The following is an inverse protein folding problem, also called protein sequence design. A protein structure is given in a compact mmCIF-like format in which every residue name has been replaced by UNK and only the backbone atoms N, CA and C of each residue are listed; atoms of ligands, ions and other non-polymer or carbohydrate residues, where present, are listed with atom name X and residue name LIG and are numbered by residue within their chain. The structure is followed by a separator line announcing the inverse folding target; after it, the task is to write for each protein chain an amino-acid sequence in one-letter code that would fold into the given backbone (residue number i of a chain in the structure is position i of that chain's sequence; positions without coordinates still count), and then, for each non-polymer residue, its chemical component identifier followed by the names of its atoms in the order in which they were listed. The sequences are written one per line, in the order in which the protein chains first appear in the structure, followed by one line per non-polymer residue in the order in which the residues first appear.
data_IF_816226494683
#
_entry.id   IF_816226494683
#
_cell.length_a   1.000
_cell.length_b   1.000
_cell.length_c   1.000
_cell.angle_alpha   90.00
_cell.angle_beta   90.00
_cell.angle_gamma   90.00
#
_symmetry.space_group_name_H-M   'P 1'
#
loop_
_entity.id
_entity.type
_entity.pdbx_description
1 polymer ?
#
# COMPACT_ATOMS: atom_id res chain seq x y z
N UNK A 1 29.41 -0.06 16.48
CA UNK A 1 28.98 -0.45 14.89
C UNK A 1 29.41 -1.95 15.06
N UNK A 2 28.38 -2.80 14.94
CA UNK A 2 28.18 -4.50 14.78
C UNK A 2 28.21 -4.63 13.76
N UNK A 3 28.52 -5.77 13.07
CA UNK A 3 27.95 -6.38 11.96
C UNK A 3 27.91 -7.78 12.25
N UNK A 4 26.59 -8.16 12.17
CA UNK A 4 25.77 -8.90 13.03
C UNK A 4 24.31 -9.32 12.07
N UNK A 5 24.52 -8.95 11.05
CA UNK A 5 22.90 -9.28 9.75
C UNK A 5 23.79 -9.95 8.65
N UNK A 6 22.82 -11.06 8.46
CA UNK A 6 23.36 -11.76 6.83
C UNK A 6 22.30 -12.02 6.43
N UNK A 7 22.12 -11.53 5.30
CA UNK A 7 21.02 -11.59 4.24
C UNK A 7 21.23 -12.35 2.94
N UNK A 8 20.31 -13.02 2.66
CA UNK A 8 20.43 -13.58 0.92
C UNK A 8 19.54 -12.96 -0.07
N UNK A 9 19.05 -12.61 -0.93
CA UNK A 9 18.83 -11.33 -1.81
C UNK A 9 18.67 -12.25 -3.24
N UNK A 10 17.47 -12.85 -3.47
CA UNK A 10 17.68 -13.89 -4.74
C UNK A 10 16.36 -13.12 -5.55
N UNK A 11 16.52 -12.95 -7.15
CA UNK A 11 16.31 -12.14 -7.84
C UNK A 11 16.06 -12.24 -9.10
N UNK A 12 15.23 -12.16 -10.08
CA UNK A 12 15.24 -12.29 -11.12
C UNK A 12 14.62 -10.61 -12.31
N UNK A 13 15.14 -10.41 -13.50
CA UNK A 13 14.98 -9.69 -14.15
C UNK A 13 14.23 -10.09 -15.99
N UNK A 14 13.22 -9.57 -16.39
CA UNK A 14 12.97 -9.56 -17.61
C UNK A 14 12.69 -8.55 -18.55
N UNK A 15 13.23 -8.32 -19.39
CA UNK A 15 12.79 -7.19 -20.20
C UNK A 15 12.36 -7.98 -21.94
N UNK A 16 11.45 -7.57 -22.47
CA UNK A 16 10.89 -7.88 -23.52
C UNK A 16 10.49 -6.35 -24.51
N UNK A 17 11.16 -6.38 -25.61
CA UNK A 17 11.13 -5.33 -26.41
C UNK A 17 10.53 -5.84 -27.59
N UNK A 18 9.19 -5.33 -28.50
CA UNK A 18 9.15 -5.47 -29.96
C UNK A 18 8.69 -4.35 -30.42
N UNK A 19 9.60 -4.18 -31.98
CA UNK A 19 9.37 -3.02 -32.61
C UNK A 19 8.97 -3.24 -34.29
N UNK A 20 7.89 -2.78 -34.69
CA UNK A 20 7.35 -2.77 -36.22
C UNK A 20 6.98 -2.16 -36.81
N UNK A 21 7.00 -1.86 -38.07
CA UNK A 21 6.18 -0.53 -39.02
C UNK A 21 5.36 -1.60 -39.98
N UNK A 22 4.10 -0.76 -39.86
CA UNK A 22 3.03 -1.08 -40.76
C UNK A 22 2.47 0.39 -41.96
N UNK A 23 3.82 0.12 -42.83
CA UNK A 23 3.69 1.52 -44.02
C UNK A 23 4.07 2.59 -43.14
N UNK A 24 3.15 3.76 -42.88
CA UNK A 24 3.98 4.93 -42.13
C UNK A 24 3.53 5.02 -41.01
N UNK A 25 2.69 4.03 -40.49
CA UNK A 25 3.04 3.81 -38.44
C UNK A 25 4.00 2.93 -38.12
N UNK A 26 4.45 3.40 -37.16
CA UNK A 26 5.71 2.37 -36.77
C UNK A 26 5.19 3.16 -35.08
N UNK A 27 5.25 1.61 -33.99
CA UNK A 27 5.31 1.27 -32.99
C UNK A 27 6.19 0.05 -32.23
N UNK A 28 6.30 0.93 -30.75
CA UNK A 28 6.96 -0.29 -30.08
C UNK A 28 6.54 -0.53 -28.63
N UNK A 29 7.07 -1.20 -28.26
CA UNK A 29 6.23 -2.30 -26.74
C UNK A 29 7.32 -2.37 -26.00
N UNK A 30 8.07 -2.02 -25.00
CA UNK A 30 8.82 -2.66 -23.97
C UNK A 30 8.17 -2.99 -22.75
N UNK A 31 8.18 -4.14 -22.17
CA UNK A 31 7.87 -4.67 -20.78
C UNK A 31 9.60 -5.08 -20.39
N UNK A 32 9.39 -4.19 -18.86
CA UNK A 32 9.93 -4.79 -17.58
C UNK A 32 9.44 -5.55 -16.95
N UNK A 33 9.93 -6.57 -16.20
CA UNK A 33 9.40 -7.21 -15.08
C UNK A 33 10.61 -7.75 -14.19
N UNK A 34 10.20 -7.39 -13.06
CA UNK A 34 11.48 -7.79 -11.98
C UNK A 34 11.08 -8.04 -10.97
N UNK A 35 11.18 -9.24 -9.88
CA UNK A 35 11.25 -9.83 -8.76
C UNK A 35 12.72 -9.89 -7.48
N UNK A 36 12.61 -9.52 -6.62
CA UNK A 36 13.37 -10.09 -5.71
C UNK A 36 12.90 -10.35 -4.17
N UNK A 37 13.56 -11.08 -3.13
CA UNK A 37 13.33 -11.89 -2.37
C UNK A 37 14.50 -11.67 -1.09
N UNK A 38 14.21 -11.12 -0.31
CA UNK A 38 15.43 -11.15 0.90
C UNK A 38 15.22 -12.01 2.06
N UNK A 39 16.04 -12.90 2.21
CA UNK A 39 15.75 -13.61 3.59
C UNK A 39 16.65 -13.56 4.40
N UNK A 40 16.88 -13.33 6.07
CA UNK A 40 17.11 -12.93 7.13
C UNK A 40 18.33 -14.38 7.52
N UNK A 41 19.59 -14.37 6.93
CA UNK A 41 20.23 -15.91 7.20
C UNK A 41 20.29 -15.94 9.19
N UNK A 42 21.17 -14.72 9.41
CA UNK A 42 21.56 -14.78 10.63
C UNK A 42 20.72 -13.25 11.05
N UNK A 43 20.19 -13.57 12.57
CA UNK A 43 20.18 -12.25 13.41
C UNK A 43 20.65 -12.61 14.97
N UNK A 44 21.00 -11.90 15.77
CA UNK A 44 21.34 -12.21 17.17
C UNK A 44 19.80 -12.12 17.82
N UNK A 45 18.79 -13.30 17.27
CA UNK A 45 17.68 -13.57 17.91
C UNK A 45 17.13 -15.06 18.28
N UNK A 46 18.40 -15.73 18.66
CA UNK A 46 18.03 -17.30 18.91
C UNK A 46 16.54 -17.58 18.91
N UNK A 47 15.64 -16.91 20.02
CA UNK A 47 14.53 -17.22 20.57
C UNK A 47 13.83 -16.92 19.10
N UNK A 48 13.92 -16.08 17.96
CA UNK A 48 13.19 -15.76 17.10
C UNK A 48 11.44 -14.84 17.45
N UNK A 49 12.14 -14.18 18.59
CA UNK A 49 11.36 -12.86 19.17
C UNK A 49 10.72 -12.26 17.95
N UNK A 50 9.08 -11.88 17.90
CA UNK A 50 8.48 -11.19 16.66
C UNK A 50 8.44 -9.85 17.16
N UNK A 51 9.25 -9.15 18.54
CA UNK A 51 8.67 -8.00 18.86
C UNK A 51 10.60 -7.50 18.59
N UNK A 52 11.18 -8.16 18.20
CA UNK A 52 12.67 -7.72 17.42
C UNK A 52 12.71 -7.68 16.10
N UNK A 53 13.55 -6.82 15.19
CA UNK A 53 13.77 -6.56 14.15
C UNK A 53 13.63 -7.11 13.09
N UNK A 54 14.55 -8.46 13.21
CA UNK A 54 14.64 -9.60 12.49
C UNK A 54 14.95 -10.57 13.43
N UNK A 55 14.75 -12.39 12.55
CA UNK A 55 14.82 -13.42 13.18
C UNK A 55 15.28 -14.00 11.86
N UNK A 56 16.09 -15.05 12.21
CA UNK A 56 16.74 -16.16 11.45
C UNK A 56 15.23 -16.94 10.50
N UNK A 57 15.54 -16.94 9.10
CA UNK A 57 14.38 -17.38 8.27
C UNK A 57 13.17 -16.26 8.29
N UNK A 58 13.06 -15.41 8.58
CA UNK A 58 12.29 -14.57 8.34
C UNK A 58 12.15 -13.91 6.69
N UNK A 59 11.29 -13.43 6.19
CA UNK A 59 11.40 -12.78 5.17
C UNK A 59 11.38 -11.22 5.36
N UNK A 60 12.00 -10.16 4.60
CA UNK A 60 12.55 -8.93 4.85
C UNK A 60 11.05 -7.78 4.37
N UNK A 61 10.04 -7.49 5.53
CA UNK A 61 8.70 -6.84 5.15
C UNK A 61 7.82 -7.72 5.42
N UNK A 62 7.81 -8.62 6.30
CA UNK A 62 7.07 -10.07 7.22
C UNK A 62 6.20 -9.04 8.44
N UNK A 63 4.83 -9.05 8.01
CA UNK A 63 3.92 -8.20 8.49
C UNK A 63 3.43 -9.57 9.89
N UNK A 64 3.16 -9.65 10.63
CA UNK A 64 2.52 -10.38 12.23
C UNK A 64 1.71 -9.61 12.80
N UNK A 65 0.90 -10.24 12.97
CA UNK A 65 -0.51 -9.75 13.63
C UNK A 65 -1.46 -10.50 13.68
N UNK A 66 -2.82 -10.12 14.19
CA UNK A 66 -4.10 -11.02 14.67
C UNK A 66 -5.24 -10.92 13.99
N UNK A 67 -5.47 -11.98 13.27
CA UNK A 67 -6.37 -12.48 12.73
C UNK A 67 -8.28 -11.99 13.36
N UNK A 68 -8.71 -10.90 12.55
CA UNK A 68 -9.79 -10.31 13.04
C UNK A 68 -10.95 -11.30 12.73
N UNK A 69 -12.42 -11.41 13.07
CA UNK A 69 -13.42 -12.18 12.79
C UNK A 69 -14.53 -10.81 12.40
N UNK A 70 -14.43 -10.03 12.98
CA UNK A 70 -15.58 -9.14 13.03
C UNK A 70 -15.51 -7.94 13.76
N UNK A 71 -16.47 -6.97 13.33
CA UNK A 71 -16.59 -5.92 14.98
C UNK A 71 -17.91 -6.46 15.05
N UNK A 72 -17.91 -6.73 16.33
CA UNK A 72 -19.59 -7.22 17.22
C UNK A 72 -20.14 -6.19 17.07
N UNK A 73 -21.89 -5.83 16.16
CA UNK A 73 -22.66 -5.17 15.87
C UNK A 73 -23.53 -4.83 17.01
N UNK A 74 -23.69 -5.96 17.88
CA UNK A 74 -24.50 -5.54 19.18
C UNK A 74 -23.65 -6.25 20.26
N UNK A 75 -23.67 -5.85 21.68
CA UNK A 75 -23.66 -6.35 22.86
C UNK A 75 -23.43 -7.79 23.01
N UNK A 76 -24.69 -8.11 22.70
CA UNK A 76 -24.86 -9.68 22.62
C UNK A 76 -24.05 -10.52 21.83
N UNK A 77 -23.50 -9.94 20.77
CA UNK A 77 -22.38 -10.66 19.32
C UNK A 77 -21.49 -10.68 20.48
N UNK A 78 -20.90 -9.49 21.36
CA UNK A 78 -19.74 -9.33 21.79
C UNK A 78 -19.41 -10.24 22.87
N UNK A 79 -20.83 -10.00 23.45
CA UNK A 79 -20.83 -11.22 24.95
C UNK A 79 -20.92 -13.13 24.19
N UNK A 80 -21.45 -12.83 23.66
CA UNK A 80 -21.66 -14.94 23.08
C UNK A 80 -20.35 -14.73 21.98
N UNK A 81 -19.27 -13.95 21.78
CA UNK A 81 -17.78 -14.06 21.51
C UNK A 81 -16.97 -14.30 22.77
N UNK A 82 -17.02 -13.44 23.44
CA UNK A 82 -16.53 -14.09 25.43
C UNK A 82 -16.59 -14.77 25.83
N UNK A 83 -17.83 -15.32 25.84
CA UNK A 83 -18.55 -17.02 26.23
C UNK A 83 -17.45 -18.02 25.65
N UNK A 84 -16.79 -17.78 24.56
CA UNK A 84 -15.78 -19.00 23.89
C UNK A 84 -14.62 -18.19 24.11
N UNK A 85 -13.84 -17.49 24.02
CA UNK A 85 -12.93 -16.90 23.95
C UNK A 85 -12.51 -15.61 24.94
N UNK A 86 -11.48 -16.02 25.80
CA UNK A 86 -11.11 -15.07 26.53
C UNK A 86 -9.98 -14.08 25.68
N UNK A 87 -10.36 -12.57 25.61
CA UNK A 87 -9.25 -11.72 25.05
C UNK A 87 -9.18 -10.77 25.46
N UNK A 88 -9.06 -10.99 27.15
CA UNK A 88 -8.81 -10.25 28.28
C UNK A 88 -7.15 -9.58 27.82
N UNK A 89 -6.28 -10.00 27.47
CA UNK A 89 -5.02 -9.60 27.12
C UNK A 89 -4.90 -8.50 26.34
N UNK A 90 -5.57 -8.75 25.42
CA UNK A 90 -6.05 -7.40 23.94
C UNK A 90 -6.18 -6.14 24.59
N UNK A 91 -7.01 -6.22 25.91
CA UNK A 91 -8.12 -5.39 26.77
C UNK A 91 -9.29 -5.45 27.68
N UNK A 92 -10.11 -4.09 28.00
CA UNK A 92 -11.20 -4.07 28.97
C UNK A 92 -12.14 -3.84 28.28
N UNK A 93 -12.95 -3.97 29.12
CA UNK A 93 -14.84 -3.22 28.56
C UNK A 93 -14.90 -3.62 27.06
N UNK A 94 -14.93 -5.08 26.62
CA UNK A 94 -15.73 -5.45 25.58
C UNK A 94 -17.20 -4.95 24.89
N UNK A 95 -17.53 -4.49 24.22
CA UNK A 95 -19.18 -4.29 24.09
C UNK A 95 -18.92 -3.79 22.36
N UNK A 96 -20.14 -3.85 21.56
CA UNK A 96 -20.59 -3.74 20.85
C UNK A 96 -19.66 -2.25 20.16
N UNK A 97 -19.13 -2.51 18.73
CA UNK A 97 -18.33 -1.37 17.88
C UNK A 97 -16.48 -2.11 18.04
N UNK A 98 -16.43 -3.04 19.12
CA UNK A 98 -15.43 -3.51 19.38
C UNK A 98 -14.90 -4.36 18.23
N UNK A 99 -13.76 -4.79 18.22
CA UNK A 99 -13.05 -6.04 17.26
C UNK A 99 -13.43 -7.23 18.12
N UNK A 100 -13.58 -8.65 17.36
CA UNK A 100 -13.50 -10.18 17.60
C UNK A 100 -12.52 -10.32 17.09
N UNK A 101 -11.16 -10.83 18.01
CA UNK A 101 -9.93 -11.49 17.77
C UNK A 101 -10.38 -12.99 17.79
N UNK A 102 -10.15 -14.28 16.46
CA UNK A 102 -9.34 -15.24 16.20
C UNK A 102 -8.77 -16.01 17.10
N UNK A 103 -9.15 -16.94 18.23
CA UNK A 103 -8.28 -17.54 18.88
C UNK A 103 -8.39 -19.06 17.60
N UNK A 104 -6.54 -19.40 17.13
CA UNK A 104 -6.40 -19.49 16.09
C UNK A 104 -5.51 -21.14 16.22
N UNK A 105 -5.49 -21.38 17.63
CA UNK A 105 -4.66 -22.32 18.25
C UNK A 105 -5.72 -23.11 19.35
N UNK A 106 -6.72 -22.85 19.27
CA UNK A 106 -8.10 -23.19 20.20
C UNK A 106 -7.50 -23.35 21.51
N UNK A 107 -6.88 -22.35 22.53
CA UNK A 107 -6.71 -22.76 23.66
C UNK A 107 -7.70 -21.94 24.24
N UNK A 108 -8.50 -21.26 23.84
CA UNK A 108 -9.72 -20.32 24.42
C UNK A 108 -9.15 -18.98 24.98
N UNK A 109 -7.92 -18.62 24.56
CA UNK A 109 -7.49 -17.07 24.84
C UNK A 109 -6.52 -16.67 23.88
N UNK A 110 -7.31 -15.96 23.47
CA UNK A 110 -6.33 -14.97 23.00
C UNK A 110 -5.32 -13.70 23.44
N UNK A 111 -3.81 -14.64 22.28
CA UNK A 111 -2.82 -14.68 22.95
C UNK A 111 -2.01 -14.26 22.21
N UNK A 112 -0.34 -13.32 22.05
CA UNK A 112 0.37 -13.66 21.60
C UNK A 112 1.65 -14.87 21.82
N UNK A 113 1.52 -15.83 23.26
CA UNK A 113 2.55 -16.48 23.89
C UNK A 113 3.33 -16.09 24.24
N UNK A 114 4.72 -16.69 23.48
CA UNK A 114 6.24 -16.54 23.49
C UNK A 114 6.49 -15.32 22.86
N UNK A 115 5.44 -15.18 21.95
CA UNK A 115 5.55 -13.97 20.88
C UNK A 115 7.00 -14.62 19.90
N UNK A 116 7.10 -15.71 19.56
CA UNK A 116 8.14 -15.99 18.97
C UNK A 116 7.74 -16.50 17.91
N UNK A 117 8.55 -16.42 16.73
CA UNK A 117 8.10 -17.38 15.38
C UNK A 117 7.37 -18.80 15.54
N UNK A 118 8.03 -19.58 16.59
CA UNK A 118 7.58 -21.33 16.64
C UNK A 118 6.88 -21.26 17.90
N UNK A 119 6.34 -20.12 18.40
CA UNK A 119 5.46 -20.11 19.65
C UNK A 119 4.62 -18.27 19.52
N UNK A 120 3.73 -18.37 18.65
CA UNK A 120 3.24 -17.14 18.84
C UNK A 120 1.75 -16.79 18.81
N UNK A 121 1.62 -17.92 19.35
CA UNK A 121 -0.22 -17.96 19.64
C UNK A 121 -1.29 -17.81 18.61
N UNK A 122 -1.59 -16.84 18.89
CA UNK A 122 -3.24 -15.96 17.82
C UNK A 122 -2.45 -15.18 16.73
N UNK A 123 -1.40 -14.96 16.63
CA UNK A 123 -0.65 -14.14 15.70
C UNK A 123 -0.15 -14.81 14.58
N UNK A 124 -0.41 -14.50 13.28
CA UNK A 124 -0.14 -15.08 11.91
C UNK A 124 0.64 -14.05 11.12
N UNK A 125 1.17 -14.68 10.20
CA UNK A 125 1.85 -13.87 9.01
C UNK A 125 0.71 -13.16 8.67
N UNK A 126 0.07 -12.18 8.12
CA UNK A 126 -0.50 -11.62 7.68
C UNK A 126 -0.40 -11.34 6.03
N UNK A 127 1.15 -10.83 5.59
CA UNK A 127 1.39 -10.43 4.89
C UNK A 127 3.27 -10.08 4.68
N UNK A 128 2.91 -9.48 3.47
CA UNK A 128 4.54 -9.04 3.06
C UNK A 128 4.69 -7.38 2.86
N UNK A 129 5.15 -6.80 3.36
CA UNK A 129 5.56 -4.95 2.48
C UNK A 129 6.23 -4.96 1.71
N UNK A 130 7.37 -5.83 1.35
CA UNK A 130 8.21 -5.64 0.33
C UNK A 130 7.60 -5.49 -0.85
N UNK A 131 8.01 -4.56 -1.95
CA UNK A 131 7.14 -4.51 -3.15
C UNK A 131 8.16 -5.58 -4.07
N UNK A 132 6.69 -6.84 -4.81
CA UNK A 132 6.91 -7.65 -5.87
C UNK A 132 6.38 -7.85 -6.81
N UNK A 133 7.00 -8.12 -8.10
CA UNK A 133 6.56 -7.89 -9.33
C UNK A 133 6.60 -6.88 -9.86
N UNK A 134 7.75 -6.15 -9.91
CA UNK A 134 7.83 -4.57 -10.25
C UNK A 134 7.91 -4.53 -11.30
N UNK A 135 7.36 -3.60 -12.50
CA UNK A 135 6.78 -3.54 -13.87
C UNK A 135 7.02 -2.19 -14.43
N UNK A 136 7.86 -1.95 -15.79
CA UNK A 136 7.62 -0.65 -16.36
C UNK A 136 6.99 -1.26 -17.21
N UNK A 137 6.21 -0.54 -18.39
CA UNK A 137 5.92 -1.03 -19.65
C UNK A 137 5.75 0.76 -20.57
N UNK A 138 6.15 0.23 -21.81
CA UNK A 138 6.68 1.25 -22.17
C UNK A 138 6.07 1.52 -23.80
N UNK A 139 5.13 2.08 -23.91
CA UNK A 139 4.23 2.10 -25.26
C UNK A 139 4.57 3.33 -26.64
N UNK A 140 4.90 3.43 -27.22
CA UNK A 140 5.61 4.16 -28.40
C UNK A 140 4.78 3.98 -29.60
N UNK A 141 4.10 5.40 -30.38
CA UNK A 141 4.01 4.95 -31.66
C UNK A 141 4.60 6.40 -32.65
N UNK A 142 4.50 6.38 -34.20
CA UNK A 142 4.47 7.58 -34.63
C UNK A 142 3.64 7.37 -36.03
N UNK A 143 3.06 7.94 -36.64
CA UNK A 143 2.18 8.37 -37.94
C UNK A 143 2.45 10.06 -38.19
N UNK A 144 2.78 10.24 -39.75
CA UNK A 144 2.55 11.44 -40.27
C UNK A 144 3.58 12.50 -39.18
N UNK A 145 4.06 12.59 -38.57
CA UNK A 145 4.41 13.50 -37.76
C UNK A 145 4.20 13.77 -36.42
N UNK A 146 2.97 13.20 -36.14
CA UNK A 146 2.74 12.33 -35.13
C UNK A 146 3.52 11.40 -33.92
N UNK A 147 3.96 11.79 -32.88
CA UNK A 147 4.78 10.68 -31.89
C UNK A 147 3.94 10.43 -30.35
N UNK A 148 3.50 9.15 -30.35
CA UNK A 148 3.17 9.47 -28.55
C UNK A 148 4.22 8.02 -28.02
N UNK A 149 4.12 8.66 -27.02
CA UNK A 149 5.03 7.89 -25.68
C UNK A 149 3.68 7.97 -24.65
N UNK A 150 4.21 6.62 -23.80
CA UNK A 150 3.27 6.60 -22.68
C UNK A 150 4.64 5.42 -21.99
N UNK A 151 3.87 5.86 -20.76
CA UNK A 151 4.79 4.80 -19.63
C UNK A 151 4.33 4.56 -18.59
N UNK A 152 3.69 3.31 -18.25
CA UNK A 152 3.31 2.96 -16.75
C UNK A 152 4.38 2.53 -16.38
N UNK A 153 4.15 2.32 -15.09
CA UNK A 153 4.86 1.61 -13.45
C UNK A 153 4.31 0.79 -12.62
N UNK A 154 4.43 0.31 -12.21
CA UNK A 154 3.65 -0.27 -10.81
C UNK A 154 4.56 -1.47 -10.52
N UNK A 155 3.67 -1.73 -8.83
CA UNK A 155 3.98 -3.21 -8.44
C UNK A 155 2.88 -4.16 -8.29
N UNK A 156 2.77 -5.16 -8.85
CA UNK A 156 1.97 -6.13 -8.59
C UNK A 156 1.05 -6.73 -7.26
N UNK A 157 2.17 -6.94 -6.63
CA UNK A 157 1.91 -7.34 -5.01
C UNK A 157 2.58 -6.92 -4.07
N UNK A 158 1.86 -5.94 -2.70
CA UNK A 158 2.83 -5.34 -2.32
C UNK A 158 1.43 -5.34 -0.84
N UNK A 159 1.62 -5.57 0.35
CA UNK A 159 0.70 -5.63 1.23
C UNK A 159 1.02 -4.29 2.02
N UNK A 160 0.27 -3.59 2.94
CA UNK A 160 0.19 -2.67 3.73
C UNK A 160 -0.61 -2.77 4.93
N UNK A 161 0.64 -2.56 6.09
CA UNK A 161 -0.45 -2.37 7.19
C UNK A 161 0.15 -1.12 8.03
N UNK A 162 -0.83 0.11 8.55
CA UNK A 162 -0.51 1.26 8.67
C UNK A 162 -0.27 0.69 10.65
N UNK A 163 0.92 1.49 11.01
CA UNK A 163 1.93 1.13 12.20
C UNK A 163 0.76 0.97 13.27
N UNK A 164 0.95 0.87 14.43
CA UNK A 164 0.02 1.24 15.61
C UNK A 164 0.70 2.52 16.65
N UNK A 165 1.74 3.26 16.03
CA UNK A 165 2.34 4.37 16.82
C UNK A 165 1.53 5.63 15.99
N UNK A 166 1.81 6.65 16.36
CA UNK A 166 0.98 8.14 16.45
C UNK A 166 0.60 8.68 15.15
N UNK A 167 1.44 7.87 13.80
CA UNK A 167 1.47 7.99 12.64
C UNK A 167 0.58 7.67 11.71
N UNK A 168 0.13 6.52 12.53
CA UNK A 168 -0.75 5.30 12.36
C UNK A 168 -2.43 5.90 12.70
N UNK A 169 -2.45 6.46 13.58
CA UNK A 169 -3.67 6.93 13.72
C UNK A 169 -4.70 7.53 13.04
N UNK A 170 -3.89 8.65 11.78
CA UNK A 170 -4.49 8.93 10.55
C UNK A 170 -5.26 7.84 9.66
N UNK A 171 -4.88 6.69 9.80
CA UNK A 171 -5.52 5.12 9.35
C UNK A 171 -6.76 4.74 10.54
N UNK A 172 -6.08 4.49 11.87
CA UNK A 172 -6.98 3.54 12.48
C UNK A 172 -8.10 4.23 13.07
N UNK A 173 -8.63 5.39 12.82
CA UNK A 173 -10.22 6.31 13.45
C UNK A 173 -9.63 6.24 14.85
N UNK A 174 -8.34 6.21 15.33
CA UNK A 174 -8.74 6.22 17.01
C UNK A 174 -8.34 7.77 17.36
N UNK A 175 -9.16 8.17 18.61
CA UNK A 175 -9.26 9.71 18.91
C UNK A 175 -7.71 9.51 19.71
N UNK A 176 -6.36 9.63 19.14
CA UNK A 176 -5.14 9.60 19.90
C UNK A 176 -5.57 11.01 20.86
N UNK A 177 -4.73 10.56 22.15
CA UNK A 177 -4.34 11.68 22.89
C UNK A 177 -4.16 12.57 22.70
N UNK A 178 -2.87 12.70 21.53
CA UNK A 178 -2.26 13.72 21.08
C UNK A 178 -3.02 14.48 19.93
N UNK A 179 -3.85 14.02 18.66
CA UNK A 179 -4.58 14.06 17.85
C UNK A 179 -6.09 13.98 17.88
N UNK A 180 -6.65 15.42 17.65
CA UNK A 180 -8.24 15.58 17.71
C UNK A 180 -8.89 15.94 16.41
N UNK A 181 -7.57 15.36 15.29
CA UNK A 181 -8.25 15.70 13.94
C UNK A 181 -8.45 14.26 13.54
N UNK A 182 -9.96 14.52 12.70
CA UNK A 182 -10.39 13.41 12.00
C UNK A 182 -10.26 13.58 10.31
N UNK A 183 -9.98 12.60 9.57
CA UNK A 183 -9.81 12.73 8.30
C UNK A 183 -11.04 12.05 7.85
N UNK A 184 -11.52 12.39 6.76
CA UNK A 184 -12.62 11.95 5.80
C UNK A 184 -13.19 10.55 5.79
N UNK A 185 -11.97 9.33 5.51
CA UNK A 185 -12.00 7.97 6.04
C UNK A 185 -12.48 7.30 7.53
N UNK A 186 -12.22 8.53 8.29
CA UNK A 186 -12.81 7.93 9.53
C UNK A 186 -13.64 7.70 10.43
N UNK A 187 -14.74 8.86 9.10
CA UNK A 187 -16.30 9.11 9.25
C UNK A 187 -16.72 7.01 9.34
N UNK A 188 -16.01 6.98 8.71
CA UNK A 188 -16.63 5.01 8.67
C UNK A 188 -16.37 4.53 9.61
N UNK A 189 -16.75 4.66 10.98
CA UNK A 189 -16.35 4.10 12.07
C UNK A 189 -18.14 3.83 12.75
N UNK A 190 -18.05 2.59 13.15
CA UNK A 190 -18.96 1.78 14.10
C UNK A 190 -20.04 2.87 14.90
N UNK A 191 -21.54 2.91 14.09
CA UNK A 191 -22.13 3.92 15.42
C UNK A 191 -23.30 2.96 15.23
N UNK A 192 -23.61 2.79 16.50
CA UNK A 192 -24.82 1.61 16.53
C UNK A 192 -26.47 2.07 16.49
N UNK A 193 -27.32 1.18 16.37
CA UNK A 193 -28.54 1.74 15.26
C UNK A 193 -29.16 2.44 16.29
N UNK A 194 -29.23 2.67 17.34
CA UNK A 194 -30.35 3.80 18.19
C UNK A 194 -28.88 4.76 18.59
N UNK A 195 -27.92 5.50 17.71
CA UNK A 195 -26.81 6.05 18.06
C UNK A 195 -28.06 7.54 17.88
N UNK A 196 -27.40 8.30 18.69
CA UNK A 196 -27.93 9.91 18.72
C UNK A 196 -26.67 10.67 17.64
N UNK A 197 -25.98 10.03 17.07
CA UNK A 197 -24.80 10.78 16.14
C UNK A 197 -25.85 11.69 15.09
N UNK A 198 -25.34 13.00 14.33
CA UNK A 198 -26.13 13.99 13.39
C UNK A 198 -25.44 12.65 12.14
N UNK A 199 -24.67 12.01 12.34
CA UNK A 199 -24.42 11.02 11.35
C UNK A 199 -25.03 9.66 10.71
N UNK A 200 -26.29 9.80 11.87
CA UNK A 200 -26.54 8.31 11.53
C UNK A 200 -26.27 7.15 12.12
N UNK A 201 -26.85 5.90 11.97
CA UNK A 201 -26.28 4.31 12.47
C UNK A 201 -25.27 4.22 11.40
N UNK A 202 -24.43 3.08 11.52
CA UNK A 202 -23.59 2.66 10.91
C UNK A 202 -22.38 1.40 11.86
N UNK A 203 -23.45 0.42 11.52
CA UNK A 203 -23.11 -0.95 11.96
C UNK A 203 -22.12 -1.52 11.40
N UNK A 204 -22.10 -1.54 10.39
CA UNK A 204 -21.11 -2.18 8.75
C UNK A 204 -19.73 -1.06 8.72
N UNK A 205 -19.66 -0.47 10.03
CA UNK A 205 -18.29 0.32 9.33
C UNK A 205 -16.68 -0.08 9.35
N UNK A 206 -15.97 0.18 8.50
CA UNK A 206 -15.00 -0.10 8.26
C UNK A 206 -14.07 0.10 9.93
N UNK A 207 -13.87 1.00 10.38
CA UNK A 207 -13.79 1.26 11.83
C UNK A 207 -14.47 0.50 13.09
N UNK A 208 -13.80 0.77 14.09
CA UNK A 208 -14.22 0.06 15.14
C UNK A 208 -14.75 1.10 15.78
N UNK A 209 -15.43 0.90 16.71
CA UNK A 209 -16.39 2.25 17.84
C UNK A 209 -14.69 3.40 18.00
N UNK A 210 -14.80 4.62 18.21
CA UNK A 210 -13.93 5.51 18.61
C UNK A 210 -13.13 5.46 19.66
N UNK A 211 -12.16 5.00 20.45
CA UNK A 211 -12.08 4.78 21.97
C UNK A 211 -10.62 4.99 22.19
N UNK A 212 -10.43 5.59 22.98
CA UNK A 212 -8.64 5.78 23.55
C UNK A 212 -8.60 4.69 24.21
N UNK A 213 -7.92 3.73 23.45
CA UNK A 213 -7.68 2.29 23.71
C UNK A 213 -6.58 1.65 22.67
N UNK A 214 -5.84 1.02 23.32
CA UNK A 214 -5.35 -0.11 21.80
C UNK A 214 -5.70 -1.28 21.54
N UNK A 215 -7.07 -1.69 22.45
CA UNK A 215 -7.20 -3.04 21.98
C UNK A 215 -8.05 -2.89 20.15
N UNK A 216 -8.26 -1.94 20.15
CA UNK A 216 -8.90 -1.88 18.86
C UNK A 216 -8.30 -1.76 17.38
N UNK A 217 -7.07 -1.21 18.07
CA UNK A 217 -5.18 -0.79 16.87
C UNK A 217 -4.12 -2.08 17.29
N UNK A 218 -4.62 -3.40 17.32
CA UNK A 218 -3.66 -4.55 17.29
C UNK A 218 -2.73 -4.17 15.94
N UNK A 219 -2.01 -5.18 15.23
CA UNK A 219 -1.78 -5.11 14.20
C UNK A 219 -2.61 -6.39 13.95
N UNK A 220 -3.47 -6.41 12.85
CA UNK A 220 -4.59 -7.13 12.17
C UNK A 220 -5.17 -7.30 10.76
N UNK A 221 -5.76 -8.50 10.89
CA UNK A 221 -5.98 -8.59 9.53
C UNK A 221 -6.82 -7.68 8.47
N UNK A 222 -7.85 -7.15 9.76
CA UNK A 222 -8.86 -5.89 9.42
C UNK A 222 -8.09 -4.62 8.83
N UNK A 223 -6.71 -4.54 9.33
CA UNK A 223 -6.46 -3.13 8.67
C UNK A 223 -5.47 -3.35 7.60
N UNK A 224 -5.24 -4.75 7.26
CA UNK A 224 -4.43 -4.96 6.03
C UNK A 224 -4.83 -4.21 4.37
N UNK A 225 -4.30 -3.74 4.03
CA UNK A 225 -4.31 -3.16 2.79
C UNK A 225 -3.52 -3.82 1.04
N UNK A 226 -4.05 -3.69 0.41
CA UNK A 226 -3.65 -4.15 -1.09
C UNK A 226 -2.88 -2.85 -1.37
N UNK A 227 -1.66 -2.93 -1.27
CA UNK A 227 -0.81 -1.97 -2.32
C UNK A 227 -0.10 -2.02 -3.44
N UNK A 228 -0.62 -3.19 -3.98
CA UNK A 228 -0.19 -2.86 -5.45
C UNK A 228 -1.25 -1.83 -6.29
N UNK A 229 -0.20 -1.57 -7.47
CA UNK A 229 -0.58 -0.38 -8.26
C UNK A 229 0.06 -0.28 -9.38
N UNK A 230 -1.13 0.14 -10.23
CA UNK A 230 -0.48 0.39 -12.12
C UNK A 230 -0.56 2.35 -12.31
N UNK A 231 0.53 2.97 -12.44
CA UNK A 231 0.47 4.29 -12.85
C UNK A 231 0.94 4.62 -14.19
N UNK A 232 0.28 5.29 -14.62
CA UNK A 232 0.55 6.35 -15.65
C UNK A 232 1.21 7.35 -15.62
N UNK A 233 2.73 7.07 -15.63
CA UNK A 233 4.27 7.85 -15.24
C UNK A 233 3.98 9.12 -15.71
N UNK A 234 4.19 8.87 -17.19
CA UNK A 234 3.90 10.19 -18.00
C UNK A 234 3.99 9.21 -19.72
N UNK A 235 2.95 10.29 -20.55
CA UNK A 235 2.46 10.32 -21.38
C UNK A 235 2.54 11.56 -22.64
N UNK A 236 3.60 11.45 -23.24
CA UNK A 236 3.66 12.61 -24.33
C UNK A 236 3.10 12.63 -25.66
N UNK A 237 2.64 13.37 -26.38
CA UNK A 237 1.75 13.24 -27.19
C UNK A 237 2.57 14.40 -27.93
N UNK A 238 3.34 14.32 -29.44
CA UNK A 238 4.15 15.38 -30.15
C UNK A 238 3.84 15.73 -31.25
N UNK A 239 3.95 16.52 -32.52
CA UNK A 239 3.81 16.76 -33.10
C UNK A 239 4.68 17.49 -33.78
N UNK A 240 5.16 16.66 -35.04
CA UNK A 240 6.26 17.37 -35.71
C UNK A 240 5.80 18.09 -37.37
N UNK A 241 6.11 19.37 -37.59
CA UNK A 241 6.02 19.94 -38.94
C UNK A 241 6.49 19.39 -39.70
N UNK A 242 5.80 19.63 -41.33
CA UNK A 242 6.44 19.00 -42.20
C UNK A 242 8.02 19.66 -42.48
N UNK A 243 8.96 19.47 -43.44
CA UNK A 243 10.02 20.05 -43.50
C UNK A 243 9.93 21.10 -44.46
N UNK A 244 9.17 21.04 -45.40
CA UNK A 244 8.79 21.81 -46.03
C UNK A 244 7.98 22.93 -46.28
N UNK A 245 7.45 23.19 -44.98
CA UNK A 245 6.92 24.68 -44.27
C UNK A 245 7.88 25.18 -43.52
N UNK A 246 8.99 24.30 -42.78
CA UNK A 246 9.84 24.62 -41.43
C UNK A 246 10.90 25.62 -42.41
N UNK A 247 11.46 24.87 -43.64
CA UNK A 247 12.66 25.48 -44.54
C UNK A 247 12.40 26.65 -44.49
N UNK A 248 10.89 27.58 -44.88
CA UNK A 248 10.85 28.07 -45.56
C UNK A 248 11.11 29.38 -44.30
N UNK A 249 11.28 29.19 -43.08
CA UNK A 249 11.69 29.96 -41.98
C UNK A 249 13.19 29.13 -41.58
N UNK A 250 13.96 28.77 -41.97
CA UNK A 250 15.27 28.28 -41.64
C UNK A 250 15.31 27.24 -40.41
N UNK A 251 14.38 26.82 -40.24
CA UNK A 251 14.07 25.73 -39.24
C UNK A 251 14.25 23.79 -39.67
N UNK A 252 15.33 23.96 -39.33
CA UNK A 252 15.21 22.20 -39.88
C UNK A 252 14.35 21.50 -39.05
N UNK A 253 13.44 21.79 -38.02
CA UNK A 253 12.88 20.79 -37.49
C UNK A 253 12.09 21.20 -36.60
N UNK A 254 10.56 21.18 -36.43
CA UNK A 254 9.77 22.41 -35.23
C UNK A 254 8.90 21.39 -34.79
N UNK A 255 9.08 20.82 -33.55
CA UNK A 255 7.86 19.81 -32.24
C UNK A 255 7.54 20.05 -31.87
N UNK A 256 6.05 20.57 -31.75
CA UNK A 256 5.46 21.21 -29.92
C UNK A 256 4.95 19.98 -29.94
N UNK A 257 4.81 19.62 -28.70
CA UNK A 257 4.49 18.55 -27.33
C UNK A 257 3.81 19.05 -26.20
N UNK A 258 2.75 18.36 -26.04
CA UNK A 258 2.22 18.06 -24.67
C UNK A 258 2.76 16.83 -24.00
N UNK A 259 2.90 16.90 -22.56
CA UNK A 259 3.11 15.83 -21.67
C UNK A 259 2.46 16.05 -20.51
N UNK A 260 2.60 14.91 -19.86
CA UNK A 260 1.77 14.68 -18.52
C UNK A 260 2.01 13.55 -17.59
N UNK A 261 2.60 13.76 -16.24
CA UNK A 261 3.07 13.35 -15.41
C UNK A 261 1.92 12.67 -14.41
N UNK A 262 2.28 11.90 -14.10
CA UNK A 262 1.17 11.13 -12.67
C UNK A 262 -0.31 11.03 -12.81
N UNK A 263 -0.80 10.95 -13.99
CA UNK A 263 -2.18 11.41 -14.79
C UNK A 263 -3.66 10.43 -13.50
N UNK A 264 -3.19 9.35 -13.54
CA UNK A 264 -4.25 8.21 -12.82
C UNK A 264 -3.28 7.01 -12.60
N UNK A 265 -3.52 6.60 -10.93
CA UNK A 265 -3.17 5.20 -10.66
C UNK A 265 -4.21 4.62 -10.35
N UNK A 266 -4.20 3.42 -10.76
CA UNK A 266 -5.00 1.94 -10.27
C UNK A 266 -4.31 1.24 -9.14
N UNK A 267 -5.13 1.31 -7.83
CA UNK A 267 -5.03 1.00 -6.95
C UNK A 267 -6.46 0.67 -5.74
N UNK A 268 -6.02 -0.72 -4.78
CA UNK A 268 -6.75 -0.87 -4.01
C UNK A 268 -6.79 -0.17 -2.21
N UNK A 269 -4.79 0.40 -2.74
CA UNK A 269 -5.06 1.10 -1.32
C UNK A 269 -5.93 2.44 -1.03
N UNK A 270 -6.70 2.77 0.43
CA UNK A 270 -7.65 3.51 0.52
C UNK A 270 -6.60 5.27 -0.08
N UNK A 271 -7.60 6.14 -0.25
CA UNK A 271 -7.30 7.41 -1.07
C UNK A 271 -6.77 8.01 -0.07
N UNK A 272 -5.72 8.19 1.34
CA UNK A 272 -5.15 8.70 2.07
C UNK A 272 -4.04 8.20 2.03
N UNK A 273 -3.60 7.44 1.00
CA UNK A 273 -2.23 7.28 0.71
C UNK A 273 -1.99 7.20 -0.63
N UNK A 274 -0.51 7.24 -1.04
CA UNK A 274 0.48 7.15 -2.26
C UNK A 274 0.81 5.74 -2.30
N UNK A 275 0.28 4.85 -3.27
CA UNK A 275 1.19 3.46 -3.05
C UNK A 275 2.96 3.66 -3.23
N UNK A 276 3.29 4.77 -3.74
CA UNK A 276 4.65 5.07 -4.20
C UNK A 276 5.20 5.59 -3.10
N UNK A 277 4.39 6.53 -2.20
CA UNK A 277 5.30 6.93 -0.86
C UNK A 277 4.67 6.29 0.05
N UNK A 278 3.99 5.56 0.35
CA UNK A 278 4.12 4.65 2.03
C UNK A 278 5.69 3.89 2.29
N UNK A 279 5.76 4.04 3.55
CA UNK A 279 6.55 3.44 4.17
C UNK A 279 7.87 4.70 3.69
N UNK A 280 7.80 5.94 3.16
CA UNK A 280 8.97 6.38 3.19
C UNK A 280 9.22 7.58 4.10
N UNK A 281 10.00 7.91 4.50
CA UNK A 281 10.37 9.28 5.89
C UNK A 281 10.07 8.08 7.32
N UNK A 282 10.52 9.21 8.34
CA UNK A 282 9.86 8.43 9.58
C UNK A 282 8.44 8.65 10.27
N UNK A 283 7.56 8.59 9.39
CA UNK A 283 6.18 9.00 9.61
C UNK A 283 5.21 8.30 8.69
N UNK A 284 4.79 7.22 8.49
CA UNK A 284 3.80 6.87 7.77
C UNK A 284 2.94 7.54 7.38
N UNK A 285 2.38 7.63 5.55
CA UNK A 285 1.29 8.72 5.54
C UNK A 285 1.60 10.18 5.28
N UNK A 286 2.39 10.73 5.79
CA UNK A 286 3.30 12.18 6.28
C UNK A 286 3.41 12.80 4.97
N UNK A 287 4.31 11.44 4.29
CA UNK A 287 4.93 12.13 2.63
C UNK A 287 3.79 12.66 1.43
N UNK A 288 4.26 14.32 1.10
CA UNK A 288 3.40 14.38 0.04
C UNK A 288 3.53 13.51 -1.15
N UNK A 289 1.73 13.27 -1.81
CA UNK A 289 1.70 12.27 -2.82
C UNK A 289 2.19 13.02 -4.22
N UNK A 290 2.29 12.64 -5.02
CA UNK A 290 3.01 12.57 -6.25
C UNK A 290 2.22 13.28 -6.96
N UNK A 291 2.68 14.71 -7.26
CA UNK A 291 1.76 15.45 -8.58
C UNK A 291 1.62 15.82 -9.82
N UNK A 292 0.33 15.33 -9.88
CA UNK A 292 -0.15 15.45 -11.26
C UNK A 292 0.21 17.12 -11.94
N UNK A 293 1.32 16.67 -12.93
CA UNK A 293 2.26 17.44 -14.06
C UNK A 293 1.33 17.48 -15.48
N UNK A 294 0.81 18.59 -16.18
CA UNK A 294 0.80 19.00 -17.54
C UNK A 294 1.93 19.83 -18.00
N UNK A 295 2.23 19.77 -18.79
CA UNK A 295 3.44 20.28 -19.81
C UNK A 295 3.69 20.61 -20.61
N UNK A 296 3.83 21.98 -21.20
CA UNK A 296 3.39 22.54 -23.11
C UNK A 296 4.71 22.20 -23.46
N UNK A 297 5.29 22.44 -24.79
CA UNK A 297 6.89 22.36 -24.99
C UNK A 297 7.14 22.49 -26.43
N UNK A 298 7.89 22.89 -26.70
CA UNK A 298 8.46 23.62 -28.55
C UNK A 298 9.42 23.11 -28.23
N UNK A 299 10.09 22.35 -29.24
CA UNK A 299 11.69 22.01 -29.70
C UNK A 299 11.93 22.66 -31.51
N UNK A 300 13.15 23.25 -31.43
CA UNK A 300 13.26 23.68 -32.43
C UNK A 300 14.89 23.81 -32.88
N UNK A 301 15.08 23.47 -34.06
CA UNK A 301 16.73 23.07 -34.62
C UNK A 301 16.89 23.69 -35.76
N UNK A 302 17.68 24.71 -36.03
CA UNK A 302 17.70 25.38 -37.41
C UNK A 302 19.47 24.65 -37.97
#
# INVERSE_FOLDING_TARGET
NVNNLNMTSKGWELQVSWRDQIRDFRYGVTLALSDNQVVIDKYPNPSKDLGQTYYDGAHLGDLWGYQTIGIAKTQAEMDAHLAKVDQSSMGSNWGAGDIMYADLDGDGVISAKDNTADNHGDKVLLGNKTPRYNFGLNLDAAYKGFDLKVFFQGTLKRDYMPGSGAESMMFWGAVGYWQTNFFEPHLDYFRPADTTSPLGANVDGYYPRPLESDKNRKAQSRYMQNAAYCRLKNVTLGYTLPADLTKKFYVNNLRFFVSAENLFTITNLCDTFDPETIGVGNWEGCTYPLSKTISFGLSATF
#
